data_IF_431442230225
#
_entry.id   IF_431442230225
#
_cell.length_a   1.000
_cell.length_b   1.000
_cell.length_c   1.000
_cell.angle_alpha   90.00
_cell.angle_beta   90.00
_cell.angle_gamma   90.00
#
_symmetry.space_group_name_H-M   'P 1'
#
loop_
_entity.id
_entity.type
_entity.pdbx_description
1 polymer ?
#
# COMPACT_ATOMS: atom_id res chain seq x y z
N UNK A 1 0.17 0.05 -4.03
CA UNK A 1 -1.08 0.40 -3.61
C UNK A 1 -1.38 2.17 -3.24
N UNK A 2 0.32 2.93 -2.47
CA UNK A 2 0.23 4.07 -2.92
C UNK A 2 -0.16 4.97 -3.79
N UNK A 3 0.35 4.30 -5.21
CA UNK A 3 0.39 4.75 -6.13
C UNK A 3 -0.85 4.82 -7.34
N UNK A 4 -1.62 4.11 -7.02
CA UNK A 4 -3.29 3.90 -7.19
C UNK A 4 -4.12 4.99 -6.20
N UNK A 5 -3.98 5.54 -4.98
CA UNK A 5 -4.54 5.97 -4.69
C UNK A 5 -4.41 7.69 -4.88
N UNK A 6 -2.85 8.28 -5.15
CA UNK A 6 -2.30 9.88 -5.70
C UNK A 6 -3.26 9.66 -6.98
N UNK A 7 -2.99 8.74 -7.86
CA UNK A 7 -3.62 8.81 -9.32
C UNK A 7 -4.93 9.00 -9.34
N UNK A 8 -5.60 8.18 -8.51
CA UNK A 8 -6.89 8.80 -8.19
C UNK A 8 -7.67 9.85 -8.42
N UNK A 9 -7.31 10.64 -7.30
CA UNK A 9 -7.31 11.96 -6.93
C UNK A 9 -7.16 13.08 -8.23
N UNK A 10 -5.76 12.65 -8.25
CA UNK A 10 -5.63 13.88 -9.89
C UNK A 10 -6.22 13.82 -11.05
N UNK A 11 -7.15 12.34 -11.20
CA UNK A 11 -7.93 12.19 -12.11
C UNK A 11 -8.90 12.64 -11.77
N UNK A 12 -9.47 12.78 -10.87
CA UNK A 12 -10.80 13.32 -10.15
C UNK A 12 -10.64 14.75 -10.28
N UNK A 13 -9.47 15.34 -9.98
CA UNK A 13 -9.89 17.03 -9.53
C UNK A 13 -8.66 17.47 -10.78
N UNK A 14 -8.46 16.58 -11.95
CA UNK A 14 -8.06 17.35 -13.53
C UNK A 14 -6.89 17.76 -13.35
N UNK A 15 -5.99 17.84 -12.10
CA UNK A 15 -4.60 18.49 -11.65
C UNK A 15 -3.44 17.48 -12.71
N UNK A 16 -2.59 18.37 -13.33
CA UNK A 16 -1.86 17.75 -14.45
C UNK A 16 -0.34 17.61 -13.09
N UNK A 17 0.26 16.56 -13.04
CA UNK A 17 1.16 15.68 -12.70
C UNK A 17 2.10 14.97 -13.16
N UNK A 18 3.52 15.32 -13.00
CA UNK A 18 4.23 14.08 -13.22
C UNK A 18 4.26 12.59 -13.17
N UNK A 19 4.20 11.81 -13.71
CA UNK A 19 3.90 10.26 -13.71
C UNK A 19 4.38 9.75 -12.72
N UNK A 20 5.49 10.46 -12.27
CA UNK A 20 6.39 9.54 -11.11
C UNK A 20 6.53 9.84 -10.07
N UNK A 21 5.17 10.79 -9.91
CA UNK A 21 4.78 11.19 -8.46
C UNK A 21 4.23 10.37 -7.53
N UNK A 22 4.71 9.77 -6.38
CA UNK A 22 3.96 8.33 -5.74
C UNK A 22 3.63 9.44 -4.10
N UNK A 23 3.76 10.92 -3.84
CA UNK A 23 2.95 10.89 -2.92
C UNK A 23 2.35 12.12 -3.13
N UNK A 24 1.18 12.60 -2.31
CA UNK A 24 0.65 13.79 -2.37
C UNK A 24 1.28 15.02 -2.00
N UNK A 25 1.20 16.22 -2.39
CA UNK A 25 1.81 17.42 -2.47
C UNK A 25 0.89 18.17 -1.29
N UNK A 26 1.49 19.16 -0.66
CA UNK A 26 1.00 20.23 0.19
C UNK A 26 -0.59 20.75 -0.71
N UNK A 27 -0.01 20.91 -1.76
CA UNK A 27 -0.64 21.44 -2.57
C UNK A 27 -1.75 20.54 -3.16
N UNK A 28 -2.16 20.19 -3.46
CA UNK A 28 -3.18 18.71 -3.43
C UNK A 28 -4.29 18.49 -2.51
N UNK A 29 -4.05 18.39 -1.25
CA UNK A 29 -4.33 18.64 -0.06
C UNK A 29 -5.28 20.33 -0.13
N UNK A 30 -4.51 21.29 -0.84
CA UNK A 30 -5.21 22.35 -0.47
C UNK A 30 -6.40 22.40 -1.86
N UNK A 31 -5.99 22.23 -2.69
CA UNK A 31 -7.08 22.41 -3.68
C UNK A 31 -8.47 20.95 -4.20
N UNK A 32 -8.04 19.86 -2.70
CA UNK A 32 -9.04 18.87 -2.75
C UNK A 32 -10.09 19.74 -1.49
N UNK A 33 -9.33 20.24 -0.51
CA UNK A 33 -10.07 21.38 0.43
C UNK A 33 -10.75 21.90 -0.05
N UNK A 34 -10.43 22.68 -0.81
CA UNK A 34 -11.41 24.12 -2.32
C UNK A 34 -12.47 23.44 -2.64
N UNK A 35 -12.26 22.45 -3.21
CA UNK A 35 -13.37 21.07 -4.19
C UNK A 35 -14.29 21.39 -3.07
N UNK A 36 -14.04 20.59 -1.79
CA UNK A 36 -15.23 20.30 -0.92
C UNK A 36 -15.40 21.60 -0.51
N UNK A 37 -15.17 22.66 -0.41
CA UNK A 37 -15.89 24.09 0.01
C UNK A 37 -16.67 24.54 -1.57
N UNK A 38 -16.56 24.41 -2.27
CA UNK A 38 -17.02 24.76 -3.80
C UNK A 38 -18.29 23.63 -3.66
N UNK A 39 -18.24 22.31 -3.14
CA UNK A 39 -19.50 21.75 -3.43
C UNK A 39 -20.44 21.72 -2.25
N UNK A 40 -19.51 22.44 -0.89
CA UNK A 40 -20.67 22.70 0.13
C UNK A 40 -21.83 24.18 -0.30
N UNK A 41 -21.25 25.10 -1.40
CA UNK A 41 -21.79 26.30 -1.71
C UNK A 41 -22.63 25.74 -3.31
N UNK A 42 -22.69 24.28 -3.35
CA UNK A 42 -23.20 24.34 -4.69
C UNK A 42 -23.03 24.29 -5.71
N UNK A 43 -21.45 24.59 -6.19
CA UNK A 43 -20.45 24.58 -6.82
C UNK A 43 -20.04 22.58 -7.18
N UNK A 44 -20.50 22.37 -8.05
CA UNK A 44 -20.13 20.91 -8.41
C UNK A 44 -21.55 19.70 -8.22
N UNK A 45 -21.02 18.42 -8.54
CA UNK A 45 -21.88 17.33 -8.27
C UNK A 45 -21.75 16.22 -7.81
N UNK A 46 -22.41 16.15 -6.64
CA UNK A 46 -21.98 14.40 -5.26
C UNK A 46 -21.67 13.87 -6.52
N UNK A 47 -20.89 12.67 -5.66
CA UNK A 47 -20.08 11.50 -6.46
C UNK A 47 -20.80 10.45 -6.08
N UNK A 48 -21.44 9.84 -7.69
CA UNK A 48 -22.27 8.70 -6.41
C UNK A 48 -21.34 7.30 -6.56
N UNK A 49 -21.28 7.28 -5.42
CA UNK A 49 -20.60 6.04 -4.69
C UNK A 49 -20.51 4.85 -5.40
N UNK A 50 -21.68 4.27 -6.18
CA UNK A 50 -21.83 3.01 -6.70
C UNK A 50 -21.69 3.09 -8.25
N UNK A 51 -21.17 4.23 -8.64
CA UNK A 51 -20.73 4.45 -9.79
C UNK A 51 -19.53 3.55 -10.18
N UNK A 52 -19.08 3.11 -11.62
CA UNK A 52 -18.22 1.81 -11.21
C UNK A 52 -16.99 2.35 -11.76
N UNK A 53 -16.83 3.71 -12.27
CA UNK A 53 -15.54 4.62 -12.26
C UNK A 53 -14.40 4.44 -10.77
N UNK A 54 -15.77 4.56 -9.57
CA UNK A 54 -15.78 4.23 -8.26
C UNK A 54 -15.04 3.03 -7.52
N UNK A 55 -15.37 2.57 -8.30
CA UNK A 55 -15.54 1.03 -7.93
C UNK A 55 -14.01 -0.23 -8.82
N UNK A 56 -13.20 -0.76 -7.78
CA UNK A 56 -12.00 -1.46 -8.29
C UNK A 56 -12.22 -2.44 -8.11
N UNK A 57 -12.37 -3.63 -9.69
CA UNK A 57 -12.28 -5.14 -9.64
C UNK A 57 -10.98 -5.68 -8.33
N UNK A 58 -10.54 -5.96 -7.65
CA UNK A 58 -9.16 -7.17 -7.14
C UNK A 58 -9.20 -8.35 -7.33
N UNK A 59 -8.04 -8.71 -8.30
CA UNK A 59 -8.39 -10.12 -8.87
C UNK A 59 -7.60 -10.75 -6.95
N UNK A 60 -7.89 -12.54 -7.44
CA UNK A 60 -7.22 -13.07 -6.41
C UNK A 60 -5.50 -12.59 -6.16
N UNK A 61 -4.93 -12.47 -7.53
CA UNK A 61 -3.48 -12.60 -8.13
C UNK A 61 -2.98 -10.90 -6.80
N UNK A 62 -3.55 -9.99 -7.03
CA UNK A 62 -3.61 -8.61 -6.80
C UNK A 62 -4.18 -8.38 -4.85
N UNK A 63 -4.72 -9.41 -4.57
CA UNK A 63 -5.07 -9.60 -2.95
C UNK A 63 -3.70 -10.16 -2.25
N UNK A 64 -3.44 -11.46 -2.90
CA UNK A 64 -2.23 -12.29 -2.66
C UNK A 64 -0.99 -11.19 -2.93
N UNK A 65 -0.73 -10.36 -3.36
CA UNK A 65 0.58 -10.32 -3.78
C UNK A 65 0.49 -8.72 -2.73
N UNK A 66 -0.64 -8.34 -1.89
CA UNK A 66 -0.62 -7.12 -0.99
C UNK A 66 -0.63 -8.27 0.62
N UNK A 67 -0.67 -9.06 0.34
CA UNK A 67 -0.45 -10.10 1.63
C UNK A 67 0.88 -10.73 1.62
N UNK A 68 1.39 -10.80 0.76
CA UNK A 68 2.83 -11.12 0.33
C UNK A 68 3.83 -10.08 0.51
N UNK A 69 3.43 -8.84 0.22
CA UNK A 69 4.66 -7.94 0.24
C UNK A 69 4.64 -7.44 2.13
N UNK A 70 3.06 -7.99 2.39
CA UNK A 70 3.22 -7.75 4.06
C UNK A 70 4.59 -8.29 4.60
N UNK A 71 4.59 -9.90 3.97
CA UNK A 71 4.85 -10.89 4.80
C UNK A 71 6.74 -10.79 4.22
N UNK A 72 6.99 -10.04 3.56
CA UNK A 72 8.03 -9.46 3.38
C UNK A 72 8.78 -8.90 3.93
N UNK A 73 8.01 -7.88 4.78
CA UNK A 73 7.91 -6.38 5.27
C UNK A 73 8.36 -7.21 6.80
N UNK A 74 7.78 -8.50 7.27
CA UNK A 74 7.77 -9.32 8.40
C UNK A 74 9.43 -9.90 8.45
N UNK A 75 9.40 -10.62 7.23
CA UNK A 75 10.65 -11.36 6.49
C UNK A 75 12.12 -10.08 6.90
N UNK A 76 12.21 -8.53 6.41
CA UNK A 76 12.94 -8.00 6.91
C UNK A 76 13.18 -7.76 8.23
N UNK A 77 12.46 -6.98 8.90
CA UNK A 77 12.20 -6.92 10.48
C UNK A 77 12.70 -8.10 10.97
N UNK A 78 12.49 -9.24 10.69
CA UNK A 78 13.29 -10.75 11.09
C UNK A 78 14.58 -11.18 10.88
N UNK A 79 15.25 -10.51 9.83
CA UNK A 79 16.31 -10.60 9.44
C UNK A 79 17.28 -9.24 10.31
N UNK A 80 16.68 -8.07 10.13
CA UNK A 80 17.27 -7.11 10.79
C UNK A 80 17.42 -7.59 12.15
N UNK A 81 16.69 -7.68 12.93
CA UNK A 81 16.64 -8.38 14.19
C UNK A 81 17.61 -9.39 14.64
N UNK A 82 17.61 -10.26 13.75
CA UNK A 82 18.59 -11.54 13.40
C UNK A 82 20.65 -10.93 13.38
N UNK A 83 20.23 -9.99 12.41
CA UNK A 83 21.60 -9.14 12.16
C UNK A 83 22.08 -8.32 13.66
N UNK A 84 21.25 -7.66 14.15
CA UNK A 84 21.44 -6.89 15.13
C UNK A 84 21.99 -7.69 16.65
N UNK A 85 20.93 -8.85 16.19
CA UNK A 85 21.55 -9.88 17.36
C UNK A 85 23.21 -10.58 17.12
N UNK A 86 23.27 -10.82 16.23
CA UNK A 86 24.61 -11.51 15.43
C UNK A 86 25.54 -10.65 16.30
N UNK A 87 25.46 -8.87 15.68
CA UNK A 87 26.53 -8.35 15.88
C UNK A 87 27.26 -8.03 17.85
N UNK A 88 25.89 -8.07 18.41
CA UNK A 88 25.72 -7.90 19.91
C UNK A 88 26.96 -9.36 20.29
N UNK A 89 26.41 -9.93 19.72
CA UNK A 89 27.56 -11.83 20.27
C UNK A 89 28.55 -12.21 19.48
N UNK A 90 29.43 -11.01 18.33
CA UNK A 90 30.07 -10.94 17.64
C UNK A 90 30.21 -12.24 16.57
N UNK A 91 28.99 -13.35 16.55
CA UNK A 91 28.20 -14.04 15.97
C UNK A 91 28.81 -13.69 14.29
N UNK A 92 29.20 -14.46 13.17
CA UNK A 92 29.54 -14.33 12.26
C UNK A 92 27.72 -14.83 11.34
N UNK A 93 27.11 -13.70 10.40
CA UNK A 93 25.94 -13.87 10.34
C UNK A 93 26.01 -14.77 8.85
N UNK A 94 25.41 -16.39 9.00
CA UNK A 94 25.65 -16.48 7.45
C UNK A 94 24.31 -16.01 7.04
N UNK A 95 24.23 -16.46 5.31
CA UNK A 95 22.64 -16.08 5.01
C UNK A 95 21.94 -17.40 5.34
N UNK A 96 22.17 -18.17 5.58
CA UNK A 96 20.99 -19.52 5.74
C UNK A 96 20.50 -19.17 7.21
N UNK A 97 21.29 -18.21 8.24
CA UNK A 97 20.71 -18.30 9.33
C UNK A 97 19.98 -16.86 9.36
N UNK A 98 19.93 -16.37 8.61
CA UNK A 98 19.30 -15.24 8.13
C UNK A 98 17.95 -15.09 7.84
N UNK A 99 17.24 -16.07 6.52
CA UNK A 99 16.36 -15.80 5.68
C UNK A 99 16.03 -17.39 6.61
N UNK A 100 14.34 -17.13 6.87
CA UNK A 100 13.72 -17.88 7.01
C UNK A 100 12.17 -17.58 6.40
N UNK A 101 11.89 -18.78 5.99
CA UNK A 101 10.51 -18.98 5.03
C UNK A 101 9.60 -18.73 6.19
N UNK A 102 9.12 -18.97 7.58
CA UNK A 102 8.17 -18.89 8.18
C UNK A 102 6.64 -17.76 8.14
N UNK A 103 7.55 -16.60 7.68
CA UNK A 103 6.33 -15.78 7.52
C UNK A 103 5.93 -15.34 6.14
N UNK A 104 6.36 -15.86 4.92
CA UNK A 104 5.62 -16.39 4.02
C UNK A 104 4.30 -17.66 3.61
N UNK A 105 5.27 -19.11 4.91
CA UNK A 105 4.30 -19.80 4.58
C UNK A 105 3.28 -19.46 5.40
N UNK A 106 3.05 -19.09 7.02
CA UNK A 106 2.53 -18.75 7.43
C UNK A 106 1.46 -17.51 6.94
N UNK A 107 1.69 -16.83 6.07
CA UNK A 107 0.74 -15.71 5.42
C UNK A 107 -0.37 -16.75 4.58
N UNK A 108 0.94 -17.13 3.35
CA UNK A 108 0.11 -18.05 2.79
C UNK A 108 -1.36 -19.28 2.83
N UNK A 109 -0.83 -20.10 3.81
CA UNK A 109 -1.70 -20.69 4.78
C UNK A 109 -2.63 -20.32 5.37
N UNK A 110 -2.63 -18.35 5.62
CA UNK A 110 -3.49 -18.15 6.06
C UNK A 110 -4.71 -17.18 5.18
N UNK A 111 -3.97 -17.00 3.75
CA UNK A 111 -4.74 -16.24 3.13
C UNK A 111 -5.99 -17.50 1.93
N UNK A 112 -5.17 -18.66 2.11
CA UNK A 112 -6.06 -19.92 1.95
C UNK A 112 -7.02 -20.29 2.58
N UNK A 113 -6.64 -20.51 4.11
CA UNK A 113 -6.81 -21.45 4.97
C UNK A 113 -7.83 -20.77 5.85
N UNK A 114 -7.77 -19.17 5.76
CA UNK A 114 -9.34 -18.50 7.26
C UNK A 114 -9.93 -17.77 6.25
N UNK A 115 -10.21 -18.03 5.02
CA UNK A 115 -11.22 -17.44 3.91
C UNK A 115 -12.17 -18.26 3.63
N UNK A 116 -13.49 -18.31 4.05
CA UNK A 116 -14.46 -18.43 2.82
C UNK A 116 -14.66 -18.04 1.30
#
# INVERSE_FOLDING_TARGET
MVLRYSRFVYMKLNIDTPENNTFLLPRDILTVADHLIGMKFGMGTLDDMNHLKNKCIRSVADLLQYQFGLALVRLENIIRGTISRAIRYKLIPTPQNLVTSTPLTTTYESFFGLHP
#
